data_IF_435676927411
#
_entry.id   IF_435676927411
#
_cell.length_a   1.000
_cell.length_b   1.000
_cell.length_c   1.000
_cell.angle_alpha   90.00
_cell.angle_beta   90.00
_cell.angle_gamma   90.00
#
_symmetry.space_group_name_H-M   'P 1'
#
loop_
_entity.id
_entity.type
_entity.pdbx_description
1 polymer ?
#
# COMPACT_ATOMS: atom_id res chain seq x y z
N UNK A 1 -44.63 20.93 0.18
CA UNK A 1 -44.06 19.70 0.79
C UNK A 1 -43.84 18.28 0.17
N UNK A 2 -42.78 18.60 -0.43
CA UNK A 2 -41.68 17.60 0.13
C UNK A 2 -41.30 16.27 0.07
N UNK A 3 -40.75 15.87 -0.68
CA UNK A 3 -39.43 14.94 -0.92
C UNK A 3 -39.31 14.19 -2.63
N UNK A 4 -38.34 15.10 -2.91
CA UNK A 4 -37.41 14.56 -4.08
C UNK A 4 -36.75 13.78 -3.25
N UNK A 5 -36.81 12.24 -3.32
CA UNK A 5 -35.95 11.63 -2.93
C UNK A 5 -34.36 11.40 -3.35
N UNK A 6 -33.84 11.87 -3.01
CA UNK A 6 -31.93 11.95 -3.05
C UNK A 6 -31.68 10.41 -3.29
N UNK A 7 -31.80 9.80 -4.33
CA UNK A 7 -31.50 8.40 -4.53
C UNK A 7 -29.72 9.07 -5.11
N UNK A 8 -29.27 8.57 -3.99
CA UNK A 8 -27.52 8.72 -4.12
C UNK A 8 -27.18 6.98 -4.83
N UNK A 9 -27.35 6.88 -6.00
CA UNK A 9 -27.06 5.81 -7.23
C UNK A 9 -26.22 5.17 -6.72
N UNK A 10 -25.99 3.58 -6.24
CA UNK A 10 -24.32 3.04 -5.83
C UNK A 10 -23.22 3.08 -6.69
N UNK A 11 -23.68 3.65 -7.60
CA UNK A 11 -22.63 4.34 -8.99
C UNK A 11 -22.61 5.52 -9.22
N UNK A 12 -22.62 6.66 -8.41
CA UNK A 12 -23.11 7.65 -8.63
C UNK A 12 -21.18 8.38 -8.28
N UNK A 13 -21.07 7.70 -6.70
CA UNK A 13 -20.05 8.36 -5.95
C UNK A 13 -18.95 7.64 -6.95
N UNK A 14 -18.98 6.55 -7.18
CA UNK A 14 -17.95 5.50 -7.70
C UNK A 14 -17.34 5.97 -9.11
N UNK A 15 -18.64 6.22 -10.19
CA UNK A 15 -18.22 7.03 -11.22
C UNK A 15 -17.26 8.34 -10.89
N UNK A 16 -18.11 8.92 -10.03
CA UNK A 16 -17.10 10.30 -9.63
C UNK A 16 -15.59 10.33 -9.49
N UNK A 17 -15.52 9.35 -7.84
CA UNK A 17 -13.83 8.87 -7.71
C UNK A 17 -12.98 8.30 -9.15
N UNK A 18 -13.78 7.31 -9.61
CA UNK A 18 -12.88 7.12 -11.01
C UNK A 18 -12.30 8.19 -11.73
N UNK A 19 -13.43 9.35 -12.29
CA UNK A 19 -13.35 10.17 -13.13
C UNK A 19 -12.17 11.34 -12.85
N UNK A 20 -12.68 11.38 -11.33
CA UNK A 20 -11.53 12.49 -10.58
C UNK A 20 -10.02 11.75 -10.21
N UNK A 21 -9.80 10.48 -10.47
CA UNK A 21 -8.80 9.80 -10.21
C UNK A 21 -8.15 10.06 -11.99
N UNK A 22 -8.70 9.35 -12.76
CA UNK A 22 -8.22 10.52 -13.92
C UNK A 22 -7.86 11.47 -14.52
N UNK A 23 -8.52 11.76 -14.11
CA UNK A 23 -8.40 14.01 -14.31
C UNK A 23 -7.04 14.09 -13.41
N UNK A 24 -7.02 13.77 -12.35
CA UNK A 24 -5.90 13.45 -11.69
C UNK A 24 -4.72 13.30 -12.29
N UNK A 25 -4.58 12.05 -12.50
CA UNK A 25 -3.13 11.46 -13.45
C UNK A 25 -2.88 12.16 -14.90
N UNK A 26 -4.20 12.79 -15.07
CA UNK A 26 -3.95 13.33 -16.21
C UNK A 26 -3.30 14.84 -16.91
N UNK A 27 -4.09 15.02 -15.37
CA UNK A 27 -3.76 16.59 -14.82
C UNK A 27 -2.20 16.81 -14.01
N UNK A 28 -1.77 15.76 -13.74
CA UNK A 28 -0.58 15.71 -12.91
C UNK A 28 -0.60 16.23 -11.54
N UNK A 29 -1.58 15.76 -10.70
CA UNK A 29 -2.60 15.98 -9.13
C UNK A 29 -3.35 17.33 -9.72
N UNK A 30 -3.54 18.17 -10.41
CA UNK A 30 -4.48 18.85 -10.99
C UNK A 30 -5.88 18.32 -11.00
N UNK A 31 -6.99 18.90 -10.64
CA UNK A 31 -8.18 18.47 -10.78
C UNK A 31 -9.16 19.51 -11.32
N UNK A 32 -10.14 19.32 -12.17
CA UNK A 32 -10.76 20.29 -12.27
C UNK A 32 -12.87 19.61 -12.29
N UNK A 33 -13.14 20.55 -11.60
CA UNK A 33 -14.73 19.65 -11.06
C UNK A 33 -15.37 19.60 -12.20
N UNK A 34 -15.69 20.79 -13.24
CA UNK A 34 -16.24 20.45 -14.47
C UNK A 34 -15.97 19.86 -15.52
N UNK A 35 -14.52 18.95 -15.58
CA UNK A 35 -14.19 17.75 -16.15
C UNK A 35 -14.78 16.77 -15.79
N UNK A 36 -14.50 16.24 -13.76
CA UNK A 36 -14.79 15.73 -13.49
C UNK A 36 -15.76 15.00 -13.36
N UNK A 37 -17.32 15.94 -13.63
CA UNK A 37 -18.64 15.53 -13.47
C UNK A 37 -19.06 15.49 -15.16
N UNK A 38 -18.03 16.02 -16.26
CA UNK A 38 -18.71 15.68 -17.40
C UNK A 38 -18.16 14.54 -17.75
N UNK A 39 -16.91 13.64 -17.40
CA UNK A 39 -16.36 12.64 -17.33
C UNK A 39 -17.27 11.68 -16.68
N UNK A 40 -17.54 11.97 -15.29
CA UNK A 40 -18.79 10.66 -14.69
C UNK A 40 -20.15 11.19 -15.02
N UNK A 41 -20.71 11.60 -15.93
CA UNK A 41 -21.70 12.19 -16.92
C UNK A 41 -23.24 12.60 -15.37
N UNK A 42 -22.59 14.11 -14.82
CA UNK A 42 -22.97 14.37 -13.95
C UNK A 42 -22.91 15.79 -14.03
N UNK A 43 -23.79 16.59 -13.48
CA UNK A 43 -24.46 17.77 -12.97
C UNK A 43 -22.94 18.48 -11.55
N UNK A 44 -22.29 19.41 -12.19
CA UNK A 44 -21.34 19.74 -11.18
C UNK A 44 -21.72 20.21 -9.79
N UNK A 45 -23.19 20.65 -9.67
CA UNK A 45 -24.02 20.51 -7.87
C UNK A 45 -24.12 19.11 -7.90
N UNK A 46 -24.06 18.17 -8.59
CA UNK A 46 -24.37 16.71 -7.67
C UNK A 46 -22.43 16.22 -7.28
N UNK A 47 -21.59 16.85 -7.96
CA UNK A 47 -20.68 16.18 -7.75
C UNK A 47 -19.87 17.24 -6.36
N UNK A 48 -20.27 18.12 -6.13
CA UNK A 48 -20.67 19.06 -4.98
C UNK A 48 -21.37 18.84 -3.83
N UNK A 49 -22.98 18.39 -3.97
CA UNK A 49 -23.38 17.62 -3.25
C UNK A 49 -22.69 16.52 -2.78
N UNK A 50 -22.02 15.20 -3.66
CA UNK A 50 -21.26 14.42 -2.67
C UNK A 50 -19.80 14.23 -1.91
N UNK A 51 -19.18 15.41 -2.38
CA UNK A 51 -17.92 15.61 -1.21
C UNK A 51 -17.49 16.92 -1.16
N UNK A 52 -18.38 17.65 -1.24
CA UNK A 52 -18.42 19.23 -0.50
C UNK A 52 -17.58 20.02 -1.30
N UNK A 53 -16.25 19.47 -1.27
CA UNK A 53 -15.75 20.35 -2.03
C UNK A 53 -14.13 19.89 -2.95
N UNK A 54 -13.78 20.56 -3.57
CA UNK A 54 -12.71 19.86 -4.68
C UNK A 54 -11.62 19.37 -3.47
N UNK A 55 -11.28 19.84 -2.29
CA UNK A 55 -10.48 19.05 -1.84
C UNK A 55 -11.05 18.21 -1.03
N UNK A 56 -12.37 17.96 -0.72
CA UNK A 56 -12.78 16.34 -0.35
C UNK A 56 -13.10 15.16 -1.19
N UNK A 57 -13.08 16.24 -2.84
CA UNK A 57 -13.02 15.00 -3.54
C UNK A 57 -11.38 14.17 -3.96
N UNK A 58 -10.80 14.85 -4.04
CA UNK A 58 -9.36 14.36 -3.78
C UNK A 58 -8.84 13.87 -2.37
N UNK A 59 -9.23 14.34 -1.46
CA UNK A 59 -9.29 13.33 -0.34
C UNK A 59 -9.73 11.74 -0.21
N UNK A 60 -11.31 12.07 -0.59
CA UNK A 60 -12.00 10.63 -1.16
C UNK A 60 -11.05 9.51 -2.04
N UNK A 61 -10.91 10.31 -3.34
CA UNK A 61 -9.50 9.52 -4.29
C UNK A 61 -8.78 9.17 -3.12
N UNK A 62 -7.75 9.48 -2.30
CA UNK A 62 -6.85 9.33 -2.06
C UNK A 62 -6.99 8.34 -1.46
N UNK A 63 -8.37 8.41 -0.18
CA UNK A 63 -8.50 7.36 0.63
C UNK A 63 -9.11 6.06 0.06
N UNK A 64 -9.62 6.35 -1.19
CA UNK A 64 -9.93 4.78 -1.79
C UNK A 64 -8.90 4.09 -2.24
N UNK A 65 -7.45 4.91 -2.99
CA UNK A 65 -6.30 3.94 -2.99
C UNK A 65 -5.78 3.50 -1.90
N UNK A 66 -5.69 4.29 -0.83
CA UNK A 66 -5.33 3.49 0.34
C UNK A 66 -6.14 2.66 0.71
N UNK A 67 -7.62 2.41 1.06
CA UNK A 67 -8.47 1.15 1.11
C UNK A 67 -7.94 0.16 0.25
N UNK A 68 -8.10 0.42 -1.20
CA UNK A 68 -7.19 -0.88 -1.90
C UNK A 68 -6.06 -1.29 -1.96
N UNK A 69 -4.65 -0.23 -1.18
CA UNK A 69 -3.74 -1.30 -0.43
C UNK A 69 -3.80 -1.75 0.66
N UNK A 70 -4.97 -1.71 1.48
CA UNK A 70 -4.65 -2.23 2.59
C UNK A 70 -5.38 -3.74 2.53
N UNK A 71 -6.16 -3.60 1.08
CA UNK A 71 -6.53 -4.84 0.77
C UNK A 71 -5.07 -5.69 -0.24
N UNK A 72 -4.56 -5.31 -0.51
CA UNK A 72 -3.84 -5.56 -1.12
C UNK A 72 -2.18 -6.57 -0.24
N UNK A 73 -1.80 -5.18 0.36
CA UNK A 73 -0.73 -5.62 1.54
C UNK A 73 -1.23 -5.19 2.87
N UNK A 74 -2.04 -5.13 3.42
CA UNK A 74 -2.11 -5.23 5.09
C UNK A 74 -3.27 -5.84 5.44
N UNK A 75 -4.18 -5.51 5.95
CA UNK A 75 -5.06 -6.23 7.19
C UNK A 75 -6.10 -6.95 6.45
N UNK A 76 -6.77 -6.38 4.89
CA UNK A 76 -7.31 -7.38 3.52
C UNK A 76 -6.51 -8.49 3.15
N UNK A 77 -5.09 -8.54 3.37
CA UNK A 77 -4.27 -9.31 2.09
C UNK A 77 -4.52 -10.39 3.18
N UNK A 78 -4.66 -12.01 1.92
CA UNK A 78 -4.72 -12.85 1.94
C UNK A 78 -3.62 -13.72 1.64
N UNK A 79 -2.29 -13.79 2.41
CA UNK A 79 -1.18 -14.11 2.22
C UNK A 79 -0.80 -15.81 2.87
N UNK A 80 -0.50 -16.67 1.37
CA UNK A 80 -0.39 -17.86 1.94
C UNK A 80 1.19 -18.04 2.38
N UNK A 81 1.21 -17.61 4.19
CA UNK A 81 2.91 -18.03 3.64
C UNK A 81 3.20 -18.84 5.13
N UNK A 82 4.41 -19.54 4.76
CA UNK A 82 4.31 -20.88 5.84
C UNK A 82 5.14 -20.33 7.09
N UNK A 83 6.04 -19.25 6.72
CA UNK A 83 6.89 -18.72 8.15
C UNK A 83 5.90 -17.16 8.28
N UNK A 84 6.51 -16.42 9.59
CA UNK A 84 6.41 -15.30 10.03
C UNK A 84 6.81 -13.75 8.87
N UNK A 85 8.18 -14.67 8.36
CA UNK A 85 9.51 -13.90 7.60
C UNK A 85 8.45 -14.43 6.29
N UNK A 86 8.24 -15.25 6.14
CA UNK A 86 7.58 -15.32 4.67
C UNK A 86 6.70 -14.26 4.45
N UNK A 87 5.51 -14.15 5.53
CA UNK A 87 4.52 -13.62 5.42
C UNK A 87 5.19 -11.94 4.97
N UNK A 88 6.22 -11.73 5.71
CA UNK A 88 6.24 -10.08 5.57
C UNK A 88 7.39 -10.34 4.45
N UNK A 89 7.86 -10.76 3.72
CA UNK A 89 7.91 -10.56 2.71
C UNK A 89 7.22 -10.65 1.36
N UNK A 90 6.56 -11.86 1.70
CA UNK A 90 5.35 -11.39 0.54
C UNK A 90 4.17 -10.11 1.04
N UNK A 91 4.21 -9.67 1.83
CA UNK A 91 3.67 -8.37 2.32
C UNK A 91 4.20 -7.17 1.81
N UNK A 92 5.72 -7.27 1.96
CA UNK A 92 6.93 -6.17 1.27
C UNK A 92 6.31 -6.19 -0.61
N UNK A 93 6.59 -7.80 -0.77
CA UNK A 93 6.33 -7.80 -2.14
C UNK A 93 4.71 -7.38 -2.85
N UNK A 94 3.97 -7.88 -2.41
CA UNK A 94 2.33 -7.19 -2.72
C UNK A 94 2.27 -5.38 -2.09
N UNK A 95 3.05 -5.03 -1.48
CA UNK A 95 3.02 -3.48 -1.39
C UNK A 95 4.07 -2.75 -2.46
N UNK A 96 4.85 -3.35 -2.93
CA UNK A 96 5.76 -2.73 -4.41
C UNK A 96 5.12 -2.88 -5.31
N UNK A 97 4.42 -4.32 -5.43
CA UNK A 97 3.80 -4.30 -6.92
C UNK A 97 2.44 -3.51 -7.30
N UNK A 98 2.01 -3.47 -6.00
CA UNK A 98 0.22 -2.37 -6.00
C UNK A 98 1.27 -1.05 -6.38
N UNK A 99 2.12 -0.41 -6.13
CA UNK A 99 2.44 0.95 -5.89
C UNK A 99 2.82 0.89 -7.95
N UNK A 100 3.92 -0.05 -8.10
CA UNK A 100 4.04 -0.31 -9.23
C UNK A 100 3.47 -0.55 -10.59
N UNK A 101 1.94 -0.90 -10.19
CA UNK A 101 1.10 -1.50 -11.33
C UNK A 101 -0.15 -0.32 -11.60
N UNK A 102 0.06 0.75 -10.55
CA UNK A 102 -1.21 1.62 -10.19
C UNK A 102 -0.53 3.10 -10.84
N UNK A 103 -1.16 3.65 -11.65
CA UNK A 103 -0.58 4.72 -12.28
C UNK A 103 -0.74 5.68 -11.56
N UNK A 104 -1.39 6.40 -10.50
CA UNK A 104 -2.18 7.20 -9.80
C UNK A 104 -0.70 7.13 -8.05
N UNK A 105 -0.31 5.56 -8.19
CA UNK A 105 0.44 5.62 -7.14
C UNK A 105 1.67 6.68 -7.02
N UNK A 106 2.53 6.92 -8.34
CA UNK A 106 3.29 8.30 -8.35
C UNK A 106 2.93 9.78 -7.54
N UNK A 107 1.46 9.71 -7.90
CA UNK A 107 1.03 11.06 -7.21
C UNK A 107 0.95 11.30 -5.87
N UNK A 108 0.29 9.96 -5.46
CA UNK A 108 -0.23 9.47 -3.89
C UNK A 108 1.31 9.40 -3.31
N UNK A 109 2.27 8.82 -3.34
CA UNK A 109 3.30 9.37 -2.77
C UNK A 109 4.39 10.11 -3.07
N UNK A 110 4.20 10.81 -3.58
CA UNK A 110 4.92 11.99 -4.55
C UNK A 110 3.87 13.16 -4.34
N UNK A 111 3.64 14.17 -4.88
CA UNK A 111 2.86 15.44 -5.01
C UNK A 111 1.71 15.51 -3.86
N UNK A 112 0.60 14.58 -3.73
CA UNK A 112 -0.55 14.70 -3.30
C UNK A 112 -0.18 14.47 -1.85
N UNK A 113 0.80 13.51 -1.60
CA UNK A 113 1.01 13.24 0.10
C UNK A 113 1.96 14.66 0.57
N UNK A 114 2.06 16.08 0.12
CA UNK A 114 2.54 16.93 0.37
C UNK A 114 1.53 18.26 0.21
N UNK A 115 0.20 17.60 -0.21
CA UNK A 115 -0.70 18.80 -0.72
C UNK A 115 -2.05 18.33 0.83
N UNK A 116 -2.14 20.02 1.15
CA UNK A 116 -2.96 20.03 2.51
C UNK A 116 -4.81 19.75 2.66
N UNK A 117 -5.07 19.14 1.52
CA UNK A 117 -6.30 18.62 1.24
C UNK A 117 -6.08 17.06 1.52
N UNK A 118 -5.26 16.44 1.35
CA UNK A 118 -4.97 15.08 1.61
C UNK A 118 -3.89 14.81 3.00
N UNK A 119 -3.79 15.62 4.02
CA UNK A 119 -2.81 15.03 5.14
C UNK A 119 -3.26 14.60 6.43
N UNK A 120 -4.72 14.75 6.10
CA UNK A 120 -5.60 13.83 7.37
C UNK A 120 -5.67 12.52 6.89
N UNK A 121 -5.94 12.53 5.62
CA UNK A 121 -5.30 11.00 4.97
C UNK A 121 -4.41 9.90 5.14
N UNK A 122 -3.80 10.62 5.15
CA UNK A 122 -2.41 10.21 5.04
C UNK A 122 -1.92 10.44 6.73
N UNK A 123 -2.15 11.19 7.47
CA UNK A 123 -2.10 11.08 8.83
C UNK A 123 -2.75 9.74 9.72
N UNK A 124 -4.18 9.81 9.05
CA UNK A 124 -4.76 8.30 9.68
C UNK A 124 -4.55 7.01 9.64
N UNK A 125 -3.96 7.18 7.86
CA UNK A 125 -3.31 6.13 6.88
C UNK A 125 -1.99 5.91 7.86
N UNK A 126 -0.85 6.32 8.11
CA UNK A 126 0.41 6.39 8.54
C UNK A 126 -0.07 5.86 10.48
N UNK A 127 -0.90 6.29 10.87
CA UNK A 127 -1.05 5.96 12.38
C UNK A 127 -1.77 4.79 12.01
N UNK A 128 -2.84 4.08 11.58
CA UNK A 128 -2.99 2.86 11.13
C UNK A 128 -2.18 1.71 11.18
N UNK A 129 -1.00 2.16 9.96
CA UNK A 129 0.06 1.64 9.78
C UNK A 129 0.92 1.33 10.74
N UNK A 130 1.36 2.17 11.98
CA UNK A 130 2.48 1.96 12.66
C UNK A 130 1.39 1.39 13.77
N UNK A 131 0.51 1.53 14.11
CA UNK A 131 -0.18 0.98 15.20
C UNK A 131 -0.78 -0.55 14.71
N UNK A 132 -0.62 -0.82 13.63
CA UNK A 132 -0.93 -2.31 13.18
C UNK A 132 0.64 -3.40 13.29
N UNK A 133 1.46 -2.36 12.68
CA UNK A 133 2.70 -2.94 12.88
C UNK A 133 3.04 -3.32 13.86
N UNK A 134 3.22 -2.43 14.91
CA UNK A 134 3.27 -2.23 16.25
C UNK A 134 3.15 -3.30 16.85
N UNK A 135 1.88 -3.86 16.90
CA UNK A 135 1.43 -5.13 17.78
C UNK A 135 1.44 -6.58 17.13
N UNK A 136 2.17 -6.35 15.43
CA UNK A 136 1.99 -7.22 14.78
C UNK A 136 3.80 -7.98 15.25
N UNK A 137 4.62 -6.95 15.64
CA UNK A 137 6.37 -7.11 15.71
C UNK A 137 6.22 -7.15 17.48
N UNK A 138 4.96 -6.92 18.21
CA UNK A 138 5.49 -7.25 19.70
C UNK A 138 4.55 -8.83 19.66
N UNK A 139 3.84 -9.36 19.10
CA UNK A 139 3.54 -10.71 19.05
C UNK A 139 4.77 -11.38 18.69
N UNK A 140 5.30 -11.31 17.76
CA UNK A 140 6.72 -11.98 16.91
C UNK A 140 7.47 -12.05 18.40
N UNK A 141 7.44 -11.08 18.55
CA UNK A 141 8.51 -10.77 19.83
C UNK A 141 8.34 -11.92 21.05
N UNK A 142 7.03 -11.73 21.08
CA UNK A 142 6.61 -13.15 22.51
C UNK A 142 6.72 -14.46 22.08
N UNK A 143 6.90 -14.33 20.74
CA UNK A 143 7.01 -15.93 19.92
C UNK A 143 8.17 -16.46 19.91
N UNK A 144 8.74 -15.71 19.86
CA UNK A 144 10.59 -15.81 20.03
C UNK A 144 10.93 -15.40 18.45
N UNK A 145 10.40 -15.49 17.69
CA UNK A 145 10.71 -15.15 16.05
C UNK A 145 11.94 -13.72 15.95
N UNK A 146 11.30 -12.53 16.41
CA UNK A 146 12.02 -11.33 16.32
C UNK A 146 12.58 -11.09 18.38
N UNK A 147 13.87 -10.49 17.70
CA UNK A 147 14.83 -10.56 18.91
C UNK A 147 14.43 -9.36 20.10
N UNK A 148 14.26 -9.95 21.29
CA UNK A 148 13.72 -9.26 22.31
C UNK A 148 14.62 -7.87 22.76
N UNK A 149 15.61 -7.22 21.96
CA UNK A 149 16.32 -6.21 21.89
C UNK A 149 16.14 -5.58 21.32
N UNK A 150 14.87 -5.13 20.61
CA UNK A 150 14.13 -4.68 19.35
C UNK A 150 13.48 -3.64 20.36
N UNK A 151 13.25 -2.68 19.97
CA UNK A 151 11.59 -1.52 20.04
C UNK A 151 10.83 -1.88 19.22
N UNK A 152 9.52 -2.87 19.04
CA UNK A 152 8.65 -2.55 18.01
C UNK A 152 8.41 -1.34 17.20
N UNK A 153 8.19 -0.20 18.32
CA UNK A 153 7.28 0.98 17.92
C UNK A 153 8.09 2.03 16.76
N UNK A 154 9.66 1.67 17.29
CA UNK A 154 10.93 2.27 16.61
C UNK A 154 10.78 1.90 15.34
N UNK A 155 11.24 0.32 15.44
CA UNK A 155 11.13 -0.50 14.45
C UNK A 155 10.05 -0.50 13.25
N UNK A 156 8.81 -0.63 13.55
CA UNK A 156 8.03 0.04 12.36
C UNK A 156 8.13 1.37 11.95
N UNK A 157 8.02 2.35 12.93
CA UNK A 157 8.31 3.61 12.09
C UNK A 157 9.60 3.55 11.29
N UNK A 158 10.89 2.98 11.34
CA UNK A 158 11.41 3.03 10.43
C UNK A 158 11.58 2.03 9.08
N UNK A 159 10.63 0.71 9.22
CA UNK A 159 10.07 0.27 7.98
C UNK A 159 9.29 1.10 7.10
N UNK A 160 8.35 1.49 8.07
CA UNK A 160 7.63 2.07 7.41
C UNK A 160 7.67 3.37 6.40
N UNK A 161 8.78 4.27 7.26
CA UNK A 161 9.12 5.39 6.44
C UNK A 161 10.64 4.88 5.17
N UNK A 162 11.41 4.00 5.69
CA UNK A 162 12.38 3.26 4.78
C UNK A 162 11.37 2.47 3.28
N UNK A 163 10.65 1.55 3.80
CA UNK A 163 9.84 1.53 2.04
C UNK A 163 9.38 2.51 2.03
N UNK A 164 8.53 3.68 2.20
CA UNK A 164 8.19 4.75 1.29
C UNK A 164 9.03 5.47 0.72
N UNK A 165 10.24 5.99 1.43
CA UNK A 165 11.19 6.45 0.85
C UNK A 165 11.77 5.34 -0.52
N UNK A 166 11.94 4.69 -0.29
CA UNK A 166 12.87 3.26 -1.33
C UNK A 166 11.65 3.46 -2.55
N UNK A 167 10.40 3.61 -2.34
CA UNK A 167 9.16 3.47 -3.32
C UNK A 167 9.37 5.03 -4.45
N UNK A 168 9.53 5.50 -3.39
CA UNK A 168 9.56 7.02 -3.97
C UNK A 168 11.31 7.20 -5.06
N UNK A 169 11.98 6.83 -4.40
CA UNK A 169 13.29 6.98 -5.03
C UNK A 169 13.19 5.66 -6.40
N UNK A 170 12.26 5.22 -6.21
CA UNK A 170 11.99 4.08 -7.34
C UNK A 170 11.59 4.13 -8.27
N UNK A 171 10.10 4.93 -7.98
CA UNK A 171 9.47 4.87 -9.06
C UNK A 171 9.34 6.94 -9.62
N UNK A 172 9.93 7.87 -9.15
CA UNK A 172 10.77 8.73 -9.62
C UNK A 172 11.66 8.99 -10.32
N UNK A 173 13.24 7.83 -9.70
CA UNK A 173 14.21 8.08 -10.07
C UNK A 173 14.56 7.68 -11.46
N UNK A 174 15.70 8.23 -12.06
CA UNK A 174 15.76 7.67 -13.54
C UNK A 174 16.13 5.92 -14.15
N UNK A 175 16.60 5.15 -12.64
CA UNK A 175 16.40 4.01 -13.04
C UNK A 175 15.63 3.38 -12.13
N UNK A 176 14.18 3.02 -13.02
CA UNK A 176 13.18 2.05 -12.37
C UNK A 176 13.77 0.79 -11.94
N UNK A 177 13.85 0.13 -10.71
CA UNK A 177 14.63 -1.67 -10.51
C UNK A 177 13.10 -2.03 -10.78
N UNK A 178 13.70 -3.31 -11.05
CA UNK A 178 12.45 -4.50 -11.42
C UNK A 178 11.98 -4.71 -10.09
N UNK A 179 10.66 -4.93 -9.66
CA UNK A 179 9.87 -4.99 -8.36
C UNK A 179 10.36 -6.08 -7.58
N UNK A 180 10.60 -7.13 -8.00
CA UNK A 180 11.21 -8.69 -7.42
C UNK A 180 12.02 -8.17 -6.62
N UNK A 181 13.15 -7.89 -7.65
CA UNK A 181 14.66 -7.40 -7.05
C UNK A 181 14.49 -6.17 -5.92
N UNK A 182 13.42 -4.80 -5.82
CA UNK A 182 13.38 -4.06 -5.01
C UNK A 182 12.85 -4.95 -4.16
N UNK A 183 11.50 -5.83 -3.87
CA UNK A 183 10.81 -6.21 -2.64
C UNK A 183 12.41 -7.48 -2.16
N UNK A 184 13.24 -7.88 -2.87
CA UNK A 184 14.00 -8.69 -1.98
C UNK A 184 15.43 -7.80 -1.57
N UNK A 185 15.51 -6.70 -2.18
CA UNK A 185 16.51 -5.66 -1.70
C UNK A 185 15.73 -5.14 -0.45
N UNK A 186 14.53 -4.37 -0.12
CA UNK A 186 14.40 -4.45 1.10
C UNK A 186 13.91 -5.35 2.07
N UNK A 187 13.51 -6.43 1.47
CA UNK A 187 13.48 -7.41 2.39
C UNK A 187 14.79 -8.14 3.49
N UNK A 188 15.70 -7.98 2.69
CA UNK A 188 17.18 -8.39 3.11
C UNK A 188 17.44 -7.16 3.83
N UNK A 189 16.84 -5.80 3.78
CA UNK A 189 17.39 -4.96 4.96
C UNK A 189 16.68 -5.07 6.06
N UNK A 190 15.74 -5.47 5.89
CA UNK A 190 14.37 -5.54 7.02
C UNK A 190 14.86 -6.71 8.27
N UNK A 191 15.14 -7.73 7.16
CA UNK A 191 15.47 -8.92 7.88
C UNK A 191 16.72 -8.91 8.86
N UNK A 192 17.74 -8.09 8.13
CA UNK A 192 19.04 -7.83 8.82
C UNK A 192 18.73 -6.83 10.45
N UNK A 193 17.66 -5.91 10.22
CA UNK A 193 17.16 -4.68 11.10
C UNK A 193 16.45 -5.71 12.27
N UNK A 194 15.88 -6.65 11.57
CA UNK A 194 15.07 -7.16 13.03
C UNK A 194 15.54 -8.50 13.56
N UNK A 195 17.00 -8.86 12.93
CA UNK A 195 17.76 -9.67 13.63
C UNK A 195 17.53 -10.94 13.47
N UNK A 196 16.63 -11.39 12.62
CA UNK A 196 16.25 -12.46 12.45
C UNK A 196 16.75 -14.12 12.58
N UNK A 197 16.96 -15.31 13.37
CA UNK A 197 17.56 -16.20 13.25
C UNK A 197 17.62 -16.52 12.33
N UNK A 198 18.88 -17.50 11.77
CA UNK A 198 19.25 -17.69 10.06
C UNK A 198 17.85 -18.75 10.16
N UNK A 199 17.70 -19.60 10.99
CA UNK A 199 16.11 -20.85 11.30
C UNK A 199 15.02 -20.41 10.52
N UNK A 200 14.60 -18.87 11.26
CA UNK A 200 13.40 -17.76 10.97
C UNK A 200 13.57 -17.35 9.33
N UNK A 201 14.69 -17.38 8.69
CA UNK A 201 14.72 -16.79 7.80
C UNK A 201 14.45 -17.81 6.26
N UNK A 202 14.95 -19.08 6.47
CA UNK A 202 14.78 -20.07 5.70
C UNK A 202 12.97 -20.62 5.41
N UNK A 203 12.41 -20.40 4.45
CA UNK A 203 11.51 -21.00 3.82
C UNK A 203 11.92 -22.41 3.47
N UNK A 204 11.34 -23.59 3.55
CA UNK A 204 11.36 -25.13 3.45
C UNK A 204 12.12 -25.35 2.45
N UNK A 205 13.45 -25.75 2.86
CA UNK A 205 14.51 -26.34 2.28
C UNK A 205 14.01 -27.17 1.57
N UNK A 206 14.06 -26.78 -0.62
CA UNK A 206 13.27 -27.49 -1.75
C UNK A 206 14.64 -28.85 -1.53
N UNK A 207 14.42 -29.63 -0.22
CA UNK A 207 15.07 -30.85 -0.28
C UNK A 207 15.59 -31.27 -2.01
N UNK A 208 16.79 -30.98 -2.59
CA UNK A 208 17.30 -31.80 -3.68
C UNK A 208 17.36 -33.11 -3.41
N UNK A 209 16.72 -34.02 -4.20
CA UNK A 209 16.43 -35.51 -4.22
C UNK A 209 17.97 -35.76 -5.34
N UNK A 210 18.97 -35.56 -4.27
CA UNK A 210 20.02 -36.42 -5.03
C UNK A 210 19.46 -37.85 -5.08
N UNK A 211 19.43 -38.05 -6.65
CA UNK A 211 19.02 -39.85 -7.12
C UNK A 211 20.59 -40.08 -6.76
N UNK A 212 20.78 -41.22 -6.00
CA UNK A 212 22.34 -41.86 -6.14
C UNK A 212 21.76 -42.95 -7.31
N UNK A 213 22.69 -42.85 -8.45
CA UNK A 213 22.79 -44.15 -9.29
C UNK A 213 23.13 -45.53 -9.11
N UNK A 214 22.26 -46.15 -9.11
CA UNK A 214 22.08 -47.69 -8.49
C UNK A 214 23.45 -48.53 -8.63
N UNK A 215 24.26 -48.46 -8.16
CA UNK A 215 25.21 -49.33 -8.48
C UNK A 215 24.79 -51.02 -8.60
N UNK A 216 24.67 -51.69 -9.46
CA UNK A 216 24.63 -53.36 -9.33
C UNK A 216 25.66 -53.89 -10.54
N UNK A 217 26.20 -54.71 -10.09
CA UNK A 217 26.80 -56.00 -10.45
C UNK A 217 26.86 -56.29 -11.59
#
# INVERSE_FOLDING_TARGET
MNAASSATSPGTRERLLAAAQEELIEGHGHLEMQAVARRAQVSVGLAYHHFGSKAGLIAAVVEEFYGRLDQAAFAGARLSAESWADREMQRIGAYVAFHYDHPFAPLVIGPLSRASEVLDVETAFTSRQLAAGARMLEAARRDGIVSGDIDPHLTIALMIGGIRQALIGALTGEQRPDPAQLTDDIWAFMAAALRLPVEAQSGPSKTIRQSRPNVQQ
#
